data_IF_224336027685
#
_entry.id   IF_224336027685
#
_cell.length_a   1.000
_cell.length_b   1.000
_cell.length_c   1.000
_cell.angle_alpha   90.00
_cell.angle_beta   90.00
_cell.angle_gamma   90.00
#
_symmetry.space_group_name_H-M   'P 1'
#
loop_
_entity.id
_entity.type
_entity.pdbx_description
1 polymer ?
#
# COMPACT_ATOMS: atom_id res chain seq x y z
N UNK A 1 -1.82 21.32 22.81
CA UNK A 1 -2.08 19.45 22.88
C UNK A 1 -2.00 19.63 20.93
N UNK A 2 -0.40 19.77 20.47
CA UNK A 2 -0.48 19.94 18.96
C UNK A 2 1.22 19.08 19.06
N UNK A 3 1.27 17.80 18.59
CA UNK A 3 2.33 16.59 18.13
C UNK A 3 1.95 16.22 17.13
N UNK A 4 1.52 16.98 16.17
CA UNK A 4 1.44 15.89 14.68
C UNK A 4 2.10 17.15 13.43
N UNK A 5 2.65 18.31 13.73
CA UNK A 5 3.94 18.82 12.72
C UNK A 5 5.17 17.04 12.86
N UNK A 6 5.34 17.47 11.37
CA UNK A 6 6.55 16.45 10.43
C UNK A 6 6.58 15.63 10.09
N UNK A 7 5.77 14.51 10.32
CA UNK A 7 6.30 12.90 10.19
C UNK A 7 5.69 12.74 8.92
N UNK A 8 6.01 12.93 7.47
CA UNK A 8 5.66 12.16 6.81
C UNK A 8 5.69 10.36 6.28
N UNK A 9 6.13 9.95 7.55
CA UNK A 9 6.42 8.62 7.78
C UNK A 9 5.37 8.23 9.17
N UNK A 10 4.10 8.38 9.06
CA UNK A 10 3.11 8.27 10.38
C UNK A 10 1.75 8.58 9.38
N UNK A 11 1.27 7.33 8.90
CA UNK A 11 -0.30 7.64 8.68
C UNK A 11 -1.22 8.83 9.25
N UNK A 12 -1.62 9.85 8.54
CA UNK A 12 -2.45 11.11 9.29
C UNK A 12 -3.37 9.98 9.83
N UNK A 13 -4.18 10.23 11.24
CA UNK A 13 -5.59 10.17 11.55
C UNK A 13 -6.77 11.03 11.07
N UNK A 14 -8.43 10.54 10.77
CA UNK A 14 -8.96 11.06 10.11
C UNK A 14 -10.09 11.67 11.34
N UNK A 15 -9.16 12.65 11.73
CA UNK A 15 -9.80 13.63 13.05
C UNK A 15 -10.58 14.65 12.61
N UNK A 16 -11.86 14.92 12.66
CA UNK A 16 -12.53 16.16 12.81
C UNK A 16 -13.30 16.82 11.03
N UNK A 17 -13.51 17.56 11.13
CA UNK A 17 -14.09 18.02 10.04
C UNK A 17 -13.28 18.03 8.50
N UNK A 18 -11.78 18.48 8.57
CA UNK A 18 -11.10 18.74 7.48
C UNK A 18 -10.52 17.59 6.46
N UNK A 19 -11.47 17.14 6.02
CA UNK A 19 -11.44 15.65 5.25
C UNK A 19 -10.36 16.21 3.95
N UNK A 20 -9.99 17.12 3.53
CA UNK A 20 -9.95 17.62 2.34
C UNK A 20 -7.52 17.92 2.69
N UNK A 21 -7.64 18.01 4.37
CA UNK A 21 -6.34 18.19 4.75
C UNK A 21 -5.86 17.25 5.21
N UNK A 22 -6.98 16.12 5.69
CA UNK A 22 -6.43 14.69 5.49
C UNK A 22 -5.93 14.09 4.59
N UNK A 23 -7.04 14.03 3.01
CA UNK A 23 -6.83 13.20 2.11
C UNK A 23 -5.25 13.49 1.39
N UNK A 24 -5.15 15.29 1.69
CA UNK A 24 -3.97 14.98 1.12
C UNK A 24 -2.86 15.13 1.73
N UNK A 25 -2.74 15.11 2.93
CA UNK A 25 -1.56 14.28 4.15
C UNK A 25 -1.69 12.59 3.46
N UNK A 26 -2.40 12.26 3.74
CA UNK A 26 -2.63 10.96 3.50
C UNK A 26 -2.36 10.15 1.65
N UNK A 27 -2.25 11.21 0.90
CA UNK A 27 -1.72 11.16 -0.62
C UNK A 27 -0.33 10.79 -0.17
N UNK A 28 0.34 11.82 0.76
CA UNK A 28 1.65 12.16 0.47
C UNK A 28 2.24 10.93 1.25
N UNK A 29 1.39 10.64 2.36
CA UNK A 29 2.31 9.46 2.93
C UNK A 29 2.07 8.01 2.10
N UNK A 30 1.34 7.88 1.31
CA UNK A 30 1.16 6.66 0.79
C UNK A 30 2.09 6.30 -0.66
N UNK A 31 2.62 7.57 -0.84
CA UNK A 31 3.34 8.46 -2.12
C UNK A 31 4.50 8.31 -1.48
N UNK A 32 4.78 8.63 -0.25
CA UNK A 32 6.78 8.03 0.80
C UNK A 32 6.97 6.85 0.88
N UNK A 33 5.60 6.39 0.63
CA UNK A 33 6.05 4.19 0.69
C UNK A 33 6.38 3.88 -0.21
N UNK A 34 5.65 4.00 -1.57
CA UNK A 34 6.07 3.56 -2.79
C UNK A 34 4.73 4.04 -3.78
N UNK A 35 5.21 4.78 -5.06
CA UNK A 35 3.77 5.51 -6.05
C UNK A 35 3.50 4.12 -6.44
N UNK A 36 3.32 3.18 -6.63
CA UNK A 36 2.32 2.02 -6.95
C UNK A 36 1.60 1.83 -5.68
N UNK A 37 1.98 1.87 -4.85
CA UNK A 37 1.20 1.69 -3.43
C UNK A 37 -0.32 2.87 -3.89
N UNK A 38 -0.33 4.37 -3.56
CA UNK A 38 -1.04 5.07 -4.03
C UNK A 38 -1.66 4.84 -5.32
N UNK A 39 -0.87 4.21 -6.82
CA UNK A 39 -2.01 3.97 -8.09
C UNK A 39 -2.87 2.93 -7.48
N UNK A 40 -2.17 1.85 -6.78
CA UNK A 40 -3.28 0.46 -6.23
C UNK A 40 -4.89 1.21 -5.52
N UNK A 41 -4.03 2.53 -4.62
CA UNK A 41 -5.58 3.12 -4.34
C UNK A 41 -6.60 3.52 -5.49
N UNK A 42 -5.76 4.29 -6.06
CA UNK A 42 -6.51 4.95 -7.00
C UNK A 42 -7.24 4.31 -8.46
N UNK A 43 -6.47 3.26 -8.73
CA UNK A 43 -6.95 2.28 -9.87
C UNK A 43 -8.04 1.41 -9.51
N UNK A 44 -8.00 0.84 -7.94
CA UNK A 44 -8.74 -0.36 -7.38
C UNK A 44 -7.51 -0.90 -7.39
N UNK A 45 -7.53 -1.56 -6.13
CA UNK A 45 -6.75 -3.09 -6.10
C UNK A 45 -7.12 -3.95 -6.31
N UNK A 46 -6.75 -4.84 -7.15
CA UNK A 46 -7.28 -6.09 -7.56
C UNK A 46 -6.77 -7.51 -7.06
N UNK A 47 -7.26 -8.69 -6.10
CA UNK A 47 -6.79 -9.54 -5.50
C UNK A 47 -5.95 -10.23 -6.35
N UNK A 48 -4.57 -10.88 -6.06
CA UNK A 48 -4.09 -11.48 -6.87
C UNK A 48 -4.75 -12.76 -7.50
N UNK A 49 -5.29 -13.41 -8.39
CA UNK A 49 -5.63 -14.85 -8.78
C UNK A 49 -4.56 -15.91 -8.90
N UNK A 50 -5.01 -17.06 -8.45
CA UNK A 50 -3.89 -18.03 -8.80
C UNK A 50 -3.98 -18.69 -10.15
N UNK A 51 -2.71 -18.49 -10.90
CA UNK A 51 -2.55 -19.16 -12.66
C UNK A 51 -1.93 -20.11 -12.52
N UNK A 52 -2.63 -21.08 -13.19
CA UNK A 52 -3.01 -22.05 -13.89
C UNK A 52 -1.90 -22.90 -14.16
N UNK A 53 -0.63 -24.11 -13.99
CA UNK A 53 0.16 -24.49 -14.64
C UNK A 53 0.39 -24.08 -16.42
N UNK A 54 -1.18 -24.13 -17.04
CA UNK A 54 -1.33 -23.39 -18.57
C UNK A 54 -1.19 -22.43 -18.64
N UNK A 55 -0.75 -21.07 -17.65
CA UNK A 55 -0.89 -19.53 -17.59
C UNK A 55 -2.08 -18.92 -17.58
N UNK A 56 -3.34 -19.78 -16.95
CA UNK A 56 -4.66 -19.41 -16.86
C UNK A 56 -4.76 -18.56 -15.63
N UNK A 57 -5.48 -17.17 -15.86
CA UNK A 57 -6.12 -16.96 -14.35
C UNK A 57 -7.45 -17.52 -13.80
N UNK A 58 -7.34 -18.30 -12.56
CA UNK A 58 -8.20 -19.03 -12.34
C UNK A 58 -9.27 -17.90 -12.04
N UNK A 59 -10.63 -18.55 -11.42
CA UNK A 59 -11.31 -17.68 -10.61
C UNK A 59 -10.74 -17.34 -8.73
N UNK A 60 -10.24 -18.60 -8.78
CA UNK A 60 -9.40 -18.92 -7.22
C UNK A 60 -8.89 -17.54 -6.74
N UNK A 61 -8.99 -16.97 -5.60
CA UNK A 61 -7.73 -16.16 -5.19
C UNK A 61 -6.71 -16.72 -4.48
N UNK A 62 -5.64 -15.68 -4.80
CA UNK A 62 -4.27 -16.30 -4.34
C UNK A 62 -3.73 -16.22 -2.60
N UNK A 63 -3.87 -17.34 -1.73
CA UNK A 63 -3.78 -17.04 -0.34
C UNK A 63 -2.29 -16.50 -0.24
N UNK A 64 -2.74 -15.37 0.56
CA UNK A 64 -1.63 -14.49 1.09
C UNK A 64 0.07 -15.16 1.31
N UNK A 65 0.08 -15.95 1.46
CA UNK A 65 1.54 -16.98 1.43
C UNK A 65 2.01 -17.15 0.65
N UNK A 66 1.21 -16.89 -0.42
CA UNK A 66 1.71 -17.28 -1.99
C UNK A 66 2.18 -16.63 -2.79
N UNK A 67 2.21 -14.80 -2.17
CA UNK A 67 1.80 -13.85 -3.35
C UNK A 67 3.32 -13.66 -3.47
N UNK A 68 3.93 -13.29 -4.46
CA UNK A 68 4.93 -12.75 -4.73
C UNK A 68 5.99 -12.08 -3.74
N UNK A 69 6.84 -12.52 -2.90
CA UNK A 69 7.40 -11.93 -2.46
C UNK A 69 8.45 -10.77 -3.26
N UNK A 70 8.71 -10.25 -4.11
CA UNK A 70 9.15 -9.88 -4.84
C UNK A 70 9.54 -8.23 -4.54
N UNK A 71 7.98 -7.85 -3.70
CA UNK A 71 8.20 -7.01 -3.02
C UNK A 71 8.45 -6.55 -1.81
N UNK A 72 8.55 -7.45 -1.05
CA UNK A 72 9.17 -7.64 0.21
C UNK A 72 10.63 -7.43 0.55
N UNK A 73 11.40 -7.87 -0.17
CA UNK A 73 12.86 -8.51 -0.45
C UNK A 73 13.32 -6.85 -0.63
N UNK A 74 12.91 -5.69 -1.12
CA UNK A 74 13.44 -4.47 -1.33
C UNK A 74 13.16 -3.46 0.12
N UNK A 75 12.38 -4.29 0.91
CA UNK A 75 12.48 -2.93 2.13
C UNK A 75 12.85 -3.51 3.11
N UNK A 76 13.37 -4.95 3.23
CA UNK A 76 14.64 -5.64 4.43
C UNK A 76 15.91 -4.84 3.57
N UNK A 77 16.15 -3.68 3.70
CA UNK A 77 17.94 -3.48 3.90
C UNK A 77 18.58 -3.81 5.18
N UNK A 78 18.31 -4.45 5.87
CA UNK A 78 19.31 -4.99 7.15
C UNK A 78 20.13 -5.63 5.94
N UNK A 79 21.46 -5.06 6.51
CA UNK A 79 22.54 -6.19 5.73
C UNK A 79 22.45 -7.61 6.77
N UNK A 80 23.08 -8.44 6.18
CA UNK A 80 23.92 -9.60 7.22
C UNK A 80 24.81 -9.33 7.77
#
# INVERSE_FOLDING_TARGET
MDKEGGFVNRPPLLTGPNYDYWKSRMIAFLKSIDSKTWKSVVVGWEHPKVIDKDGKVTADLKPEGEWSKKRMNYHMGIPK
#
